data_IF_620303389811
#
_entry.id   IF_620303389811
#
_cell.length_a   1.000
_cell.length_b   1.000
_cell.length_c   1.000
_cell.angle_alpha   90.00
_cell.angle_beta   90.00
_cell.angle_gamma   90.00
#
_symmetry.space_group_name_H-M   'P 1'
#
loop_
_entity.id
_entity.type
_entity.pdbx_description
1 polymer ?
#
# COMPACT_ATOMS: atom_id res chain seq x y z
N UNK A 1 24.40 9.53 -17.64
CA UNK A 1 24.41 8.99 -16.55
C UNK A 1 23.32 9.36 -15.10
N UNK A 2 22.61 8.94 -14.76
CA UNK A 2 21.78 9.69 -13.40
C UNK A 2 22.85 9.76 -12.23
N UNK A 3 22.88 10.62 -11.70
CA UNK A 3 24.10 10.82 -10.75
C UNK A 3 23.75 10.15 -9.37
N UNK A 4 24.16 9.86 -8.70
CA UNK A 4 24.27 8.81 -7.25
C UNK A 4 23.49 9.67 -6.49
N UNK A 5 23.20 11.29 -6.66
CA UNK A 5 22.69 11.83 -5.41
C UNK A 5 21.31 12.42 -5.56
N UNK A 6 20.98 12.14 -7.55
CA UNK A 6 19.44 11.93 -8.01
C UNK A 6 18.94 10.42 -7.11
N UNK A 7 19.73 9.54 -7.83
CA UNK A 7 18.86 7.96 -7.80
C UNK A 7 18.50 7.92 -6.44
N UNK A 8 19.89 8.74 -4.90
CA UNK A 8 19.51 8.34 -3.59
C UNK A 8 18.06 9.39 -3.36
N UNK A 9 17.77 10.81 -4.19
CA UNK A 9 16.62 11.36 -3.53
C UNK A 9 15.63 10.66 -4.38
N UNK A 10 15.37 10.10 -5.20
CA UNK A 10 14.52 9.42 -5.92
C UNK A 10 13.89 8.22 -4.69
N UNK A 11 15.10 7.52 -4.13
CA UNK A 11 14.64 6.45 -3.58
C UNK A 11 14.09 6.83 -2.25
N UNK A 12 14.18 7.92 -1.50
CA UNK A 12 14.05 9.33 -0.62
C UNK A 12 12.26 8.67 -0.76
N UNK A 13 12.29 9.61 -1.25
CA UNK A 13 10.73 9.96 -2.12
C UNK A 13 9.84 8.69 -2.25
N UNK A 14 10.39 7.91 -2.88
CA UNK A 14 9.80 6.28 -2.90
C UNK A 14 9.24 5.70 -1.93
N UNK A 15 10.03 5.63 -0.85
CA UNK A 15 10.16 5.23 0.69
C UNK A 15 9.35 6.08 1.46
N UNK A 16 9.45 7.49 1.40
CA UNK A 16 8.62 8.64 1.86
C UNK A 16 6.89 7.62 1.31
N UNK A 17 6.31 7.43 0.00
CA UNK A 17 5.24 7.35 -0.61
C UNK A 17 5.16 6.43 -0.29
N UNK A 18 5.78 4.74 0.01
CA UNK A 18 5.38 3.56 0.95
C UNK A 18 4.96 3.85 2.14
N UNK A 19 5.71 4.89 2.85
CA UNK A 19 5.01 5.32 4.43
C UNK A 19 3.41 5.24 4.43
N UNK A 20 3.25 6.32 3.25
CA UNK A 20 1.84 6.88 3.00
C UNK A 20 0.86 5.62 3.00
N UNK A 21 1.70 4.30 2.00
CA UNK A 21 0.70 3.62 1.49
C UNK A 21 0.65 2.42 2.54
N UNK A 22 1.31 2.33 3.27
CA UNK A 22 1.36 1.20 4.44
C UNK A 22 0.81 1.54 5.60
N UNK A 23 0.75 3.17 5.89
CA UNK A 23 -0.51 3.95 6.52
C UNK A 23 -2.20 3.55 6.32
N UNK A 24 -1.95 4.15 5.11
CA UNK A 24 -3.26 3.76 4.31
C UNK A 24 -3.83 2.27 3.96
N UNK A 25 -3.25 1.11 3.56
CA UNK A 25 -3.42 0.08 3.89
C UNK A 25 -3.60 -0.65 4.89
N UNK A 26 -2.67 -0.73 5.64
CA UNK A 26 -2.61 -0.76 7.06
C UNK A 26 -3.69 -0.57 7.95
N UNK A 27 -4.61 0.62 8.04
CA UNK A 27 -5.75 0.78 8.44
C UNK A 27 -6.98 -0.45 7.98
N UNK A 28 -6.62 -0.54 6.93
CA UNK A 28 -7.43 -1.87 6.14
C UNK A 28 -7.59 -2.86 6.65
N UNK A 29 -6.19 -3.49 6.54
CA UNK A 29 -5.44 -4.93 6.99
C UNK A 29 -6.01 -4.95 8.63
N UNK A 30 -5.10 -3.38 9.44
CA UNK A 30 -5.98 -3.70 11.04
C UNK A 30 -7.45 -3.73 11.10
N UNK A 31 -8.24 -3.37 10.64
CA UNK A 31 -9.88 -3.02 10.59
C UNK A 31 -10.25 -4.58 10.45
N UNK A 32 -9.44 -5.17 9.37
CA UNK A 32 -9.74 -6.52 9.09
C UNK A 32 -9.55 -7.55 9.52
N UNK A 33 -8.26 -7.38 10.47
CA UNK A 33 -7.65 -8.84 11.60
C UNK A 33 -8.45 -8.64 12.53
N UNK A 34 -8.83 -7.35 13.06
CA UNK A 34 -10.04 -6.77 14.28
C UNK A 34 -11.60 -8.04 13.99
N UNK A 35 -11.74 -7.42 12.88
CA UNK A 35 -13.35 -7.94 12.11
C UNK A 35 -12.90 -9.76 12.59
N UNK A 36 -11.84 -10.36 11.27
CA UNK A 36 -11.60 -11.67 11.59
C UNK A 36 -11.14 -12.31 12.93
N UNK A 37 -10.52 -11.64 13.92
CA UNK A 37 -9.85 -12.77 14.75
C UNK A 37 -11.27 -12.65 15.92
N UNK A 38 -12.70 -12.19 15.43
CA UNK A 38 -13.96 -12.26 16.30
C UNK A 38 -14.72 -13.64 15.69
N UNK A 39 -14.37 -14.82 15.34
CA UNK A 39 -14.51 -15.98 14.86
C UNK A 39 -15.43 -16.49 15.53
N UNK A 40 -15.14 -16.54 16.98
CA UNK A 40 -16.45 -16.75 18.02
C UNK A 40 -16.88 -15.80 18.58
N UNK A 41 -18.18 -15.47 18.31
CA UNK A 41 -18.81 -14.37 19.03
C UNK A 41 -19.99 -14.75 20.58
N UNK A 42 -20.48 -14.42 21.19
CA UNK A 42 -21.19 -14.89 22.34
C UNK A 42 -22.42 -13.68 22.05
N UNK A 43 -23.59 -15.24 22.10
CA UNK A 43 -25.09 -14.29 22.38
C UNK A 43 -24.93 -13.02 23.19
N UNK A 44 -25.60 -12.22 23.08
CA UNK A 44 -25.75 -11.43 24.35
C UNK A 44 -26.67 -11.75 25.77
N UNK A 45 -27.54 -12.18 25.47
CA UNK A 45 -28.90 -12.65 26.04
C UNK A 45 -28.35 -14.12 26.62
N UNK A 46 -28.20 -14.89 25.41
CA UNK A 46 -27.61 -16.61 25.88
C UNK A 46 -26.62 -16.65 26.30
N UNK A 47 -25.39 -16.17 25.78
CA UNK A 47 -24.17 -16.35 26.40
C UNK A 47 -23.77 -17.39 25.62
N UNK A 48 -24.14 -17.85 24.85
CA UNK A 48 -24.03 -19.43 23.79
C UNK A 48 -22.91 -18.67 22.62
N UNK A 49 -21.55 -19.97 22.86
CA UNK A 49 -20.38 -19.20 21.72
C UNK A 49 -21.30 -19.46 20.15
N UNK A 50 -21.27 -18.33 19.28
CA UNK A 50 -21.84 -18.72 17.78
C UNK A 50 -20.70 -18.18 17.00
N UNK A 51 -20.53 -19.03 15.67
CA UNK A 51 -19.54 -18.44 14.72
C UNK A 51 -19.82 -17.72 13.71
N UNK A 52 -18.81 -16.19 13.86
CA UNK A 52 -18.83 -15.60 13.40
C UNK A 52 -18.76 -14.93 12.15
N UNK A 53 -19.30 -16.15 11.46
CA UNK A 53 -18.70 -16.26 9.32
C UNK A 53 -18.65 -15.04 8.79
N UNK A 54 -19.59 -13.96 8.78
CA UNK A 54 -19.84 -12.80 8.37
C UNK A 54 -18.92 -11.76 9.07
N UNK A 55 -18.49 -11.89 10.17
CA UNK A 55 -17.21 -10.79 10.91
C UNK A 55 -15.96 -11.68 10.01
N UNK A 56 -15.59 -12.81 9.92
CA UNK A 56 -14.88 -13.48 9.24
C UNK A 56 -13.98 -13.29 8.03
N UNK A 57 -15.23 -12.89 6.98
CA UNK A 57 -15.53 -13.24 5.74
C UNK A 57 -15.43 -11.66 5.40
N UNK A 58 -15.98 -10.80 6.38
CA UNK A 58 -15.78 -8.98 5.53
C UNK A 58 -14.15 -8.57 6.14
N UNK A 59 -13.89 -9.52 7.05
CA UNK A 59 -12.01 -9.09 7.85
C UNK A 59 -11.20 -9.35 6.40
N UNK A 60 -11.40 -10.54 5.83
CA UNK A 60 -10.44 -11.34 4.95
C UNK A 60 -10.67 -10.25 4.06
N UNK A 61 -11.96 -9.96 3.50
CA UNK A 61 -11.93 -8.82 2.42
C UNK A 61 -11.45 -7.83 2.53
N UNK A 62 -11.44 -7.00 3.53
CA UNK A 62 -10.56 -5.65 4.05
C UNK A 62 -9.18 -6.02 4.48
N UNK A 63 -8.50 -7.10 4.08
CA UNK A 63 -7.11 -7.54 4.30
C UNK A 63 -6.75 -7.40 2.86
N UNK A 64 -7.89 -7.60 2.38
CA UNK A 64 -7.27 -8.50 0.83
C UNK A 64 -7.07 -6.69 0.06
N UNK A 65 -8.27 -6.10 0.48
CA UNK A 65 -8.30 -4.75 -0.04
C UNK A 65 -6.92 -4.14 0.20
N UNK A 66 -6.92 -3.70 1.62
CA UNK A 66 -5.49 -2.97 2.15
C UNK A 66 -4.57 -3.64 1.88
N UNK A 67 -3.93 -4.93 1.59
CA UNK A 67 -2.52 -5.27 0.71
C UNK A 67 -2.71 -4.72 -0.46
N UNK A 68 -3.86 -4.66 -1.24
CA UNK A 68 -4.19 -4.35 -2.53
C UNK A 68 -3.57 -3.20 -2.87
N UNK A 69 -4.05 -1.91 -1.88
CA UNK A 69 -3.68 -0.92 -2.25
C UNK A 69 -2.36 -0.71 -1.55
N UNK A 70 -1.79 -1.10 -0.97
CA UNK A 70 -0.28 -1.36 -0.48
C UNK A 70 0.61 -1.51 -1.87
N UNK A 71 0.03 -2.72 -2.53
CA UNK A 71 0.69 -3.14 -3.71
C UNK A 71 0.55 -2.29 -4.86
N UNK A 72 -1.02 -1.96 -5.14
CA UNK A 72 -0.96 -0.84 -6.46
C UNK A 72 -0.28 0.46 -6.43
N UNK A 73 -0.58 1.26 -4.77
CA UNK A 73 -0.13 2.49 -4.59
C UNK A 73 1.71 2.62 -4.46
N UNK A 74 2.03 1.81 -3.75
CA UNK A 74 3.70 1.43 -4.34
C UNK A 74 4.54 1.28 -5.47
N UNK A 75 3.13 0.58 -6.25
CA UNK A 75 3.96 0.28 -7.81
C UNK A 75 3.62 1.28 -8.59
N UNK A 76 2.37 2.11 -8.42
CA UNK A 76 2.16 3.35 -9.47
C UNK A 76 2.99 4.50 -9.00
N UNK A 77 3.81 4.80 -7.87
CA UNK A 77 4.30 5.74 -7.15
C UNK A 77 5.93 5.42 -7.93
N UNK A 78 6.15 4.24 -7.70
CA UNK A 78 7.56 3.49 -8.60
C UNK A 78 7.63 3.89 -10.11
N UNK A 79 6.47 3.68 -10.53
CA UNK A 79 6.29 3.90 -12.23
C UNK A 79 6.02 5.38 -12.56
N UNK A 80 5.87 6.09 -11.68
CA UNK A 80 5.74 7.89 -11.86
C UNK A 80 7.19 8.09 -11.61
N UNK A 81 7.80 7.85 -10.62
CA UNK A 81 9.14 8.07 -10.20
C UNK A 81 9.97 8.08 -11.27
N UNK A 82 10.20 6.49 -12.03
CA UNK A 82 11.25 6.26 -13.13
C UNK A 82 10.54 6.79 -14.13
N UNK A 83 9.07 6.98 -14.16
CA UNK A 83 9.33 7.51 -15.76
C UNK A 83 9.09 9.04 -16.05
N UNK A 84 9.25 9.80 -14.46
CA UNK A 84 10.03 11.10 -14.82
C UNK A 84 11.55 11.27 -15.10
N UNK A 85 12.12 10.41 -13.84
CA UNK A 85 13.44 10.36 -14.57
C UNK A 85 14.43 10.06 -15.68
N UNK A 86 13.51 8.95 -16.34
CA UNK A 86 13.84 9.07 -17.80
C UNK A 86 13.14 9.63 -18.57
N UNK A 87 12.46 10.20 -18.65
CA UNK A 87 11.83 11.87 -19.26
C UNK A 87 12.94 12.92 -19.51
N UNK A 88 13.47 13.22 -17.86
CA UNK A 88 14.05 14.11 -17.76
C UNK A 88 15.93 13.78 -18.37
N UNK A 89 16.22 12.94 -18.20
CA UNK A 89 17.35 12.54 -18.95
C UNK A 89 17.59 12.47 -20.36
N UNK A 90 16.05 11.96 -20.67
CA UNK A 90 15.74 12.24 -22.72
C UNK A 90 15.90 13.64 -22.77
N UNK A 91 15.24 14.23 -21.84
CA UNK A 91 15.22 16.08 -22.50
C UNK A 91 16.80 16.56 -22.27
N UNK A 92 17.23 15.95 -21.23
CA UNK A 92 18.57 16.94 -20.47
C UNK A 92 19.43 16.45 -22.37
N UNK A 93 19.33 15.20 -22.91
CA UNK A 93 20.77 14.78 -23.49
C UNK A 93 19.48 15.51 -24.87
N UNK A 94 18.83 15.46 -25.10
CA UNK A 94 18.35 16.61 -26.92
C UNK A 94 18.96 17.66 -26.75
N UNK A 95 18.75 18.56 -24.85
CA UNK A 95 19.32 19.40 -25.65
C UNK A 95 20.71 19.83 -25.10
N UNK A 96 21.54 18.62 -24.83
CA UNK A 96 23.02 19.23 -24.93
C UNK A 96 23.31 18.36 -25.93
N UNK A 97 23.05 17.30 -27.43
CA UNK A 97 22.88 17.44 -28.56
C UNK A 97 22.92 18.49 -29.58
N UNK A 98 22.06 19.74 -29.19
CA UNK A 98 21.75 20.80 -29.75
C UNK A 98 22.27 21.50 -29.31
#
# INVERSE_FOLDING_TARGET
>A
MVSWRRAFGAAGLYVAFLLIWAVIGGIFIFAGIFMAGTLVSYDPVTGIPKLNLAGAGFGVILIIIGYGLILLGSLATFLKIVSEIVAEEVEMKLRSGA
#
